data_IF_865994342163
#
_entry.id   IF_865994342163
#
_cell.length_a   1.000
_cell.length_b   1.000
_cell.length_c   1.000
_cell.angle_alpha   90.00
_cell.angle_beta   90.00
_cell.angle_gamma   90.00
#
_symmetry.space_group_name_H-M   'P 1'
#
loop_
_entity.id
_entity.type
_entity.pdbx_description
1 polymer ?
#
# COMPACT_ATOMS: atom_id res chain seq x y z
N UNK A 1 30.71 -7.87 -111.72
CA UNK A 1 30.26 -7.36 -110.43
C UNK A 1 28.80 -6.71 -109.90
N UNK A 2 27.53 -7.56 -110.70
CA UNK A 2 26.67 -7.29 -111.07
C UNK A 2 25.49 -8.17 -110.56
N UNK A 3 25.68 -9.17 -110.12
CA UNK A 3 24.44 -10.33 -110.02
C UNK A 3 24.21 -10.54 -108.25
N UNK A 4 25.25 -9.90 -107.24
CA UNK A 4 24.74 -9.42 -106.00
C UNK A 4 23.36 -8.67 -105.95
N UNK A 5 22.78 -7.86 -106.85
CA UNK A 5 21.49 -7.45 -106.72
C UNK A 5 20.34 -8.01 -107.12
N UNK A 6 20.76 -8.93 -107.72
CA UNK A 6 19.42 -10.10 -108.68
C UNK A 6 19.31 -11.60 -107.98
N UNK A 7 20.24 -11.73 -106.96
CA UNK A 7 20.10 -12.82 -105.98
C UNK A 7 18.90 -12.55 -105.07
N UNK A 8 17.82 -13.02 -104.76
CA UNK A 8 16.60 -12.96 -103.91
C UNK A 8 17.29 -13.63 -102.42
N UNK A 9 18.19 -13.83 -102.25
CA UNK A 9 19.36 -14.02 -100.73
C UNK A 9 19.67 -13.30 -100.26
N UNK A 10 20.42 -12.18 -101.26
CA UNK A 10 20.49 -11.01 -100.70
C UNK A 10 19.69 -10.18 -100.03
N UNK A 11 18.77 -9.86 -100.70
CA UNK A 11 17.83 -9.14 -100.25
C UNK A 11 16.70 -9.72 -99.31
N UNK A 12 16.71 -11.03 -98.96
CA UNK A 12 16.11 -11.81 -97.35
C UNK A 12 17.45 -11.61 -96.52
N UNK A 13 18.55 -11.35 -96.43
CA UNK A 13 19.66 -11.22 -95.65
C UNK A 13 20.23 -10.02 -95.48
N UNK A 14 19.86 -9.05 -95.98
CA UNK A 14 19.27 -7.50 -95.90
C UNK A 14 18.14 -7.60 -94.84
N UNK A 15 16.78 -7.83 -95.14
CA UNK A 15 15.77 -7.83 -94.20
C UNK A 15 15.81 -8.34 -92.89
N UNK A 16 16.52 -9.15 -92.88
CA UNK A 16 16.77 -9.70 -91.57
C UNK A 16 17.96 -9.14 -90.96
N UNK A 17 18.56 -8.31 -91.48
CA UNK A 17 19.77 -7.79 -90.65
C UNK A 17 18.88 -6.14 -90.65
N UNK A 18 17.68 -5.71 -91.14
CA UNK A 18 17.58 -4.69 -91.20
C UNK A 18 16.49 -4.94 -89.49
N UNK A 19 15.71 -5.88 -89.86
CA UNK A 19 15.05 -6.18 -88.65
C UNK A 19 15.88 -6.18 -87.43
N UNK A 20 16.09 -7.31 -87.38
CA UNK A 20 17.56 -7.49 -86.56
C UNK A 20 17.86 -6.17 -85.77
N UNK A 21 18.27 -5.07 -86.31
CA UNK A 21 18.67 -3.81 -86.04
C UNK A 21 17.63 -2.82 -85.67
N UNK A 22 16.44 -3.08 -86.03
CA UNK A 22 15.52 -2.45 -86.09
C UNK A 22 14.79 -3.19 -84.45
N UNK A 23 15.04 -4.98 -84.15
CA UNK A 23 14.22 -4.85 -83.10
C UNK A 23 15.18 -4.98 -81.60
N UNK A 24 16.81 -5.11 -81.76
CA UNK A 24 17.32 -5.01 -81.00
C UNK A 24 16.93 -4.08 -79.92
N UNK A 25 17.13 -3.14 -80.22
CA UNK A 25 17.17 -1.23 -79.09
C UNK A 25 15.93 -1.77 -78.24
N UNK A 26 14.66 -1.72 -78.96
CA UNK A 26 14.06 -2.12 -77.97
C UNK A 26 13.66 -3.35 -77.19
N UNK A 27 13.95 -4.68 -77.60
CA UNK A 27 14.52 -5.41 -77.47
C UNK A 27 15.28 -5.42 -75.88
N UNK A 28 16.44 -5.08 -75.98
CA UNK A 28 17.36 -4.97 -75.24
C UNK A 28 17.28 -4.12 -73.92
N UNK A 29 16.30 -2.86 -74.40
CA UNK A 29 15.95 -1.98 -73.13
C UNK A 29 14.63 -2.86 -72.61
N UNK A 30 13.54 -3.51 -72.80
CA UNK A 30 12.87 -4.15 -72.61
C UNK A 30 13.58 -5.37 -71.38
N UNK A 31 14.28 -6.30 -72.01
CA UNK A 31 14.82 -7.27 -71.05
C UNK A 31 15.72 -6.97 -70.00
N UNK A 32 16.77 -5.66 -69.53
CA UNK A 32 17.32 -4.71 -68.61
C UNK A 32 16.36 -4.51 -67.83
N UNK A 33 15.44 -3.76 -68.41
CA UNK A 33 13.95 -2.35 -67.65
C UNK A 33 13.51 -3.72 -66.83
N UNK A 34 13.23 -4.65 -67.44
CA UNK A 34 12.16 -6.04 -66.29
C UNK A 34 13.31 -6.63 -65.20
N UNK A 35 14.15 -6.98 -65.64
CA UNK A 35 15.97 -7.04 -64.81
C UNK A 35 16.23 -6.01 -63.74
N UNK A 36 16.16 -4.94 -63.97
CA UNK A 36 16.30 -3.78 -63.10
C UNK A 36 15.24 -4.11 -62.09
N UNK A 37 13.77 -3.55 -62.00
CA UNK A 37 12.56 -3.63 -61.75
C UNK A 37 12.50 -4.88 -60.73
N UNK A 38 13.14 -5.75 -61.16
CA UNK A 38 13.22 -7.04 -60.35
C UNK A 38 14.43 -6.82 -59.38
N UNK A 39 15.45 -6.42 -59.67
CA UNK A 39 17.14 -6.44 -58.85
C UNK A 39 16.25 -5.23 -57.97
N UNK A 40 15.24 -4.26 -57.94
CA UNK A 40 15.29 -2.94 -57.10
C UNK A 40 14.17 -3.70 -56.33
N UNK A 41 12.84 -4.50 -56.38
CA UNK A 41 11.91 -5.52 -55.67
C UNK A 41 12.66 -6.13 -54.63
N UNK A 42 13.70 -6.58 -54.82
CA UNK A 42 14.68 -7.51 -54.22
C UNK A 42 15.06 -7.05 -53.08
N UNK A 43 16.03 -5.76 -53.58
CA UNK A 43 16.88 -5.00 -52.88
C UNK A 43 15.61 -4.24 -52.01
N UNK A 44 14.95 -3.69 -52.15
CA UNK A 44 13.41 -3.20 -51.42
C UNK A 44 12.94 -4.19 -50.73
N UNK A 45 12.88 -5.34 -50.54
CA UNK A 45 12.30 -6.07 -49.62
C UNK A 45 12.91 -7.15 -48.75
N UNK A 46 14.44 -6.88 -49.25
CA UNK A 46 15.74 -7.26 -47.83
C UNK A 46 15.94 -5.72 -47.36
N UNK A 47 15.76 -4.94 -47.74
CA UNK A 47 16.28 -3.98 -46.83
C UNK A 47 15.02 -3.55 -45.79
N UNK A 48 13.73 -3.76 -46.26
CA UNK A 48 12.32 -4.08 -45.41
C UNK A 48 12.59 -5.19 -44.57
N UNK A 49 12.72 -6.15 -44.90
CA UNK A 49 13.04 -7.13 -43.94
C UNK A 49 14.21 -6.89 -42.53
N UNK A 50 15.36 -6.29 -42.93
CA UNK A 50 16.66 -6.27 -42.57
C UNK A 50 15.77 -4.96 -41.20
N UNK A 51 15.40 -3.91 -42.52
CA UNK A 51 14.71 -3.40 -40.91
C UNK A 51 14.01 -3.82 -40.20
N UNK A 52 13.34 -4.44 -40.27
CA UNK A 52 12.13 -5.35 -39.60
C UNK A 52 12.62 -6.30 -38.20
N UNK A 53 13.91 -7.12 -38.96
CA UNK A 53 14.98 -7.57 -37.51
C UNK A 53 15.73 -6.32 -37.14
N UNK A 54 15.64 -5.75 -37.13
CA UNK A 54 16.26 -4.27 -36.07
C UNK A 54 15.29 -4.03 -35.27
N UNK A 55 14.51 -4.00 -35.77
CA UNK A 55 12.86 -2.85 -35.38
C UNK A 55 12.61 -4.38 -34.18
N UNK A 56 12.60 -5.67 -34.60
CA UNK A 56 12.40 -6.76 -33.17
C UNK A 56 13.13 -6.89 -32.63
N UNK A 57 14.53 -6.95 -32.79
CA UNK A 57 16.13 -7.01 -31.82
C UNK A 57 15.53 -5.55 -30.81
N UNK A 58 15.63 -4.75 -31.24
CA UNK A 58 15.69 -3.64 -30.36
C UNK A 58 14.00 -4.02 -29.66
N UNK A 59 12.84 -4.07 -29.84
CA UNK A 59 11.82 -4.73 -29.22
C UNK A 59 11.97 -5.44 -28.27
N UNK A 60 12.44 -6.58 -28.56
CA UNK A 60 13.18 -7.69 -27.88
C UNK A 60 13.85 -6.93 -26.69
N UNK A 61 14.84 -6.46 -26.85
CA UNK A 61 16.30 -5.86 -25.69
C UNK A 61 15.31 -5.20 -24.83
N UNK A 62 13.87 -4.05 -25.40
CA UNK A 62 13.07 -2.94 -24.98
C UNK A 62 12.53 -4.19 -23.28
N UNK A 63 11.85 -4.93 -24.00
CA UNK A 63 11.00 -6.20 -23.23
C UNK A 63 11.78 -6.81 -22.27
N UNK A 64 12.79 -7.76 -22.57
CA UNK A 64 13.79 -8.19 -21.56
C UNK A 64 13.89 -7.25 -20.80
N UNK A 65 14.84 -6.01 -20.84
CA UNK A 65 14.88 -4.66 -19.94
C UNK A 65 13.58 -4.44 -19.06
N UNK A 66 12.70 -3.90 -19.15
CA UNK A 66 11.40 -3.95 -18.53
C UNK A 66 10.90 -5.14 -17.89
N UNK A 67 11.75 -6.51 -18.01
CA UNK A 67 11.14 -7.55 -17.93
C UNK A 67 11.78 -7.40 -16.37
N UNK A 68 13.11 -6.93 -16.48
CA UNK A 68 14.19 -7.24 -15.23
C UNK A 68 14.01 -6.23 -14.21
N UNK A 69 13.29 -5.15 -14.74
CA UNK A 69 13.05 -3.75 -13.96
C UNK A 69 11.81 -4.14 -13.08
N UNK A 70 10.60 -4.98 -13.98
CA UNK A 70 9.00 -5.31 -13.37
C UNK A 70 9.92 -5.92 -12.29
N UNK A 71 10.67 -7.07 -12.91
CA UNK A 71 10.93 -8.35 -11.73
C UNK A 71 11.63 -7.42 -10.07
N UNK A 72 12.72 -6.42 -10.26
CA UNK A 72 13.53 -5.78 -9.48
C UNK A 72 12.44 -4.96 -8.67
N UNK A 73 11.29 -4.27 -9.34
CA UNK A 73 10.66 -3.29 -8.73
C UNK A 73 9.31 -4.39 -7.95
N UNK A 74 8.87 -5.25 -8.03
CA UNK A 74 8.02 -6.58 -7.64
C UNK A 74 9.03 -6.63 -5.87
N UNK A 75 10.37 -7.29 -6.44
CA UNK A 75 11.29 -7.88 -5.17
C UNK A 75 11.11 -6.41 -4.13
N UNK A 76 11.24 -5.04 -4.78
CA UNK A 76 11.55 -4.14 -3.82
C UNK A 76 10.17 -3.63 -3.21
N UNK A 77 8.77 -3.65 -4.02
CA UNK A 77 7.99 -3.56 -3.49
C UNK A 77 7.63 -4.74 -2.18
N UNK A 78 7.88 -6.30 -2.46
CA UNK A 78 7.85 -6.80 -1.16
C UNK A 78 8.62 -6.81 -0.08
N UNK A 79 9.86 -6.32 -0.36
CA UNK A 79 10.74 -5.55 0.58
C UNK A 79 10.23 -4.54 2.10
N UNK A 80 9.86 -3.65 0.58
CA UNK A 80 9.41 -2.53 1.38
C UNK A 80 8.14 -2.77 2.11
N UNK A 81 7.05 -3.72 2.10
CA UNK A 81 5.99 -4.14 2.34
C UNK A 81 6.28 -5.15 3.74
N UNK A 82 7.12 -5.68 3.79
CA UNK A 82 7.57 -6.52 4.64
C UNK A 82 8.27 -5.67 6.07
N UNK A 83 9.21 -4.27 5.73
CA UNK A 83 10.11 -3.43 6.60
C UNK A 83 8.71 -2.81 7.54
N UNK A 84 7.89 -2.66 6.43
CA UNK A 84 6.48 -1.49 7.20
C UNK A 84 5.72 -2.31 7.44
N UNK A 85 5.17 -3.67 7.44
CA UNK A 85 4.73 -4.64 8.28
C UNK A 85 5.52 -4.77 9.63
N UNK A 86 6.74 -4.54 10.16
CA UNK A 86 7.49 -5.04 10.95
C UNK A 86 7.36 -3.91 11.63
N UNK A 87 7.53 -2.65 11.20
CA UNK A 87 7.71 -1.27 11.59
C UNK A 87 6.34 -1.10 12.87
N UNK A 88 4.89 -1.46 11.47
CA UNK A 88 3.69 -1.34 12.39
C UNK A 88 3.45 -2.17 12.86
N UNK A 89 3.95 -3.62 13.03
CA UNK A 89 3.80 -4.75 14.18
C UNK A 89 4.64 -4.20 15.73
N UNK A 90 5.07 -3.38 15.18
CA UNK A 90 6.75 -2.68 16.29
C UNK A 90 5.45 -1.96 17.07
N UNK A 91 5.21 -0.91 16.48
CA UNK A 91 4.07 0.35 16.63
C UNK A 91 3.18 -0.21 17.60
N UNK A 92 2.20 -1.11 17.18
CA UNK A 92 1.07 -1.37 17.80
C UNK A 92 1.02 -2.08 18.95
N UNK A 93 2.40 -2.94 19.00
CA UNK A 93 3.01 -3.60 19.94
C UNK A 93 3.31 -2.49 21.08
N UNK A 94 3.75 -1.23 20.94
CA UNK A 94 4.25 -0.61 21.67
C UNK A 94 2.68 0.24 22.70
N UNK A 95 1.75 0.57 21.13
CA UNK A 95 0.72 1.05 21.65
C UNK A 95 -0.16 -0.12 22.52
N UNK A 96 -0.22 -1.66 22.37
CA UNK A 96 -0.94 -1.99 23.33
C UNK A 96 -0.49 -1.92 24.60
N UNK A 97 1.07 -2.33 24.74
CA UNK A 97 1.84 -1.86 25.87
C UNK A 97 1.60 -0.76 26.88
N UNK A 98 1.40 0.43 26.13
CA UNK A 98 0.92 1.55 26.85
C UNK A 98 -0.33 1.34 27.20
N UNK A 99 -1.46 1.50 26.59
CA UNK A 99 -2.51 1.08 26.74
C UNK A 99 -2.66 0.07 27.96
N UNK A 100 -2.04 -1.07 28.03
CA UNK A 100 -1.68 -1.73 28.86
C UNK A 100 -1.67 -1.41 30.52
N UNK A 101 -0.10 -0.86 30.04
CA UNK A 101 0.19 -0.11 31.49
C UNK A 101 -1.22 1.30 32.10
N UNK A 102 -1.42 1.57 31.38
CA UNK A 102 -2.55 2.88 31.47
C UNK A 102 -3.72 2.23 32.43
N UNK A 103 -4.21 1.20 31.58
CA UNK A 103 -5.26 0.46 32.54
C UNK A 103 -4.77 -0.69 33.52
N UNK A 104 -3.81 -0.81 33.78
CA UNK A 104 -3.30 -0.99 35.00
C UNK A 104 -3.64 -0.29 35.91
N UNK A 105 -3.08 1.33 35.77
CA UNK A 105 -2.77 2.09 36.75
C UNK A 105 -4.29 2.36 37.10
N UNK A 106 -4.97 2.67 36.42
CA UNK A 106 -6.83 3.30 36.39
C UNK A 106 -7.16 1.71 37.21
N UNK A 107 -7.05 0.40 36.83
CA UNK A 107 -7.83 -0.35 38.09
C UNK A 107 -6.58 -0.25 39.22
N UNK A 108 -5.88 0.07 40.02
CA UNK A 108 -5.07 0.49 40.74
C UNK A 108 -5.35 1.41 41.50
N UNK A 109 -5.59 2.50 40.66
CA UNK A 109 -6.71 3.60 41.18
C UNK A 109 -7.67 3.16 41.41
N UNK A 110 -8.20 2.34 40.92
CA UNK A 110 -9.97 2.07 41.60
C UNK A 110 -10.04 1.11 42.42
N UNK A 111 -9.14 0.60 42.71
CA UNK A 111 -9.03 -0.84 43.72
C UNK A 111 -8.28 0.30 45.01
N UNK A 112 -7.54 1.03 45.21
CA UNK A 112 -7.15 2.61 46.32
C UNK A 112 -8.64 2.59 46.66
N UNK A 113 -9.23 3.56 46.08
CA UNK A 113 -10.21 4.34 46.32
C UNK A 113 -11.25 3.30 46.61
N UNK A 114 -11.80 1.91 46.36
CA UNK A 114 -12.66 0.99 46.92
C UNK A 114 -12.61 1.08 48.32
N UNK A 115 -10.92 0.73 48.52
CA UNK A 115 -10.18 0.51 49.89
C UNK A 115 -10.60 1.33 50.59
N UNK A 116 -10.38 2.44 50.29
CA UNK A 116 -10.43 3.64 51.23
C UNK A 116 -11.61 4.14 51.44
N UNK A 117 -13.17 3.95 50.62
CA UNK A 117 -14.63 3.69 50.63
C UNK A 117 -14.81 2.60 52.00
N UNK A 118 -14.34 1.58 51.51
CA UNK A 118 -14.55 0.18 52.52
C UNK A 118 -14.22 0.69 53.96
N UNK A 119 -12.73 1.24 54.44
CA UNK A 119 -12.17 1.88 55.62
C UNK A 119 -13.13 2.87 56.24
N UNK A 120 -13.76 3.70 55.49
CA UNK A 120 -14.50 4.24 55.81
C UNK A 120 -16.00 4.20 56.23
N UNK A 121 -16.42 3.11 54.99
CA UNK A 121 -17.91 2.44 55.66
C UNK A 121 -17.39 1.82 56.97
N UNK A 122 -16.56 1.00 57.10
CA UNK A 122 -16.24 0.08 58.30
C UNK A 122 -16.34 1.28 59.56
N UNK A 123 -15.53 2.58 59.12
CA UNK A 123 -15.33 3.24 60.69
C UNK A 123 -16.66 3.90 60.90
N UNK A 124 -17.58 4.44 59.71
CA UNK A 124 -19.06 4.70 59.93
C UNK A 124 -20.03 3.65 60.56
N UNK A 125 -19.67 2.54 60.28
CA UNK A 125 -20.34 1.28 61.43
C UNK A 125 -19.71 1.10 62.41
N UNK A 126 -18.59 1.09 62.69
CA UNK A 126 -18.44 1.38 63.85
C UNK A 126 -18.41 2.29 65.21
N UNK A 127 -18.50 3.46 64.48
CA UNK A 127 -19.45 5.14 65.57
C UNK A 127 -20.80 4.74 65.59
N UNK A 128 -21.29 4.14 64.53
CA UNK A 128 -22.95 3.46 64.95
C UNK A 128 -23.42 2.70 65.79
N UNK A 129 -22.51 2.14 65.88
CA UNK A 129 -22.56 0.64 66.78
C UNK A 129 -22.11 1.16 68.36
N UNK A 130 -20.93 2.37 68.36
CA UNK A 130 -20.17 2.84 69.19
C UNK A 130 -21.67 3.57 70.10
N UNK A 131 -21.92 4.48 69.32
CA UNK A 131 -23.24 5.46 69.89
C UNK A 131 -24.52 4.89 70.11
N UNK A 132 -24.64 3.31 69.67
CA UNK A 132 -25.94 2.96 69.76
C UNK A 132 -25.40 1.51 70.99
N UNK A 133 -24.64 1.55 71.92
CA UNK A 133 -24.01 0.72 73.23
C UNK A 133 -23.87 1.89 74.12
N UNK A 134 -23.51 3.15 73.70
CA UNK A 134 -23.24 4.20 74.82
C UNK A 134 -24.86 4.56 74.98
N UNK A 135 -25.85 4.67 74.17
CA UNK A 135 -27.34 5.26 74.37
C UNK A 135 -27.89 3.79 75.37
N UNK A 136 -27.74 2.34 74.89
CA UNK A 136 -28.24 1.75 76.04
C UNK A 136 -27.79 1.49 77.26
N UNK A 137 -26.62 1.89 77.58
CA UNK A 137 -25.77 1.79 78.60
C UNK A 137 -26.15 2.82 79.48
N UNK A 138 -26.35 4.32 78.88
CA UNK A 138 -27.08 5.73 79.48
C UNK A 138 -28.32 5.49 79.87
N UNK A 139 -29.36 4.63 79.19
CA UNK A 139 -30.94 4.61 79.46
C UNK A 139 -30.79 3.20 80.54
N UNK A 140 -29.75 2.03 80.73
CA UNK A 140 -29.55 1.47 81.28
C UNK A 140 -29.56 1.26 82.87
N UNK A 141 -28.34 3.03 82.64
CA UNK A 141 -27.77 3.38 84.20
C UNK A 141 -28.65 4.73 84.85
N UNK A 142 -29.44 4.81 83.91
CA UNK A 142 -30.53 6.06 84.04
C UNK A 142 -31.36 5.98 85.06
N UNK A 143 -31.54 6.00 86.79
CA UNK A 143 -32.19 5.97 87.69
C UNK A 143 -32.66 7.39 87.96
N UNK A 144 -34.50 7.03 87.89
CA UNK A 144 -35.00 8.76 88.50
C UNK A 144 -34.37 10.19 89.21
N UNK A 145 -33.31 9.32 89.93
CA UNK A 145 -32.38 10.06 90.83
C UNK A 145 -31.53 11.02 90.63
N UNK A 146 -30.91 10.12 88.86
CA UNK A 146 -29.54 10.38 88.31
C UNK A 146 -29.93 11.61 86.98
N UNK A 147 -31.33 10.79 86.50
CA UNK A 147 -32.07 11.82 85.47
C UNK A 147 -32.23 13.11 85.81
N UNK A 148 -33.02 13.86 87.31
CA UNK A 148 -33.25 14.85 87.64
C UNK A 148 -32.09 15.78 88.10
N UNK A 149 -30.63 14.97 88.39
CA UNK A 149 -29.34 15.80 88.47
C UNK A 149 -28.92 16.01 87.52
N UNK A 150 -29.09 15.36 86.14
CA UNK A 150 -28.63 16.05 84.91
C UNK A 150 -29.58 16.66 84.34
N UNK A 151 -30.80 17.06 84.89
CA UNK A 151 -31.68 17.79 84.10
C UNK A 151 -31.00 19.29 85.34
N UNK A 152 -30.89 19.21 86.55
CA UNK A 152 -30.83 20.41 87.01
C UNK A 152 -29.56 20.57 86.57
N UNK A 153 -28.40 20.16 86.24
CA UNK A 153 -27.15 20.70 85.86
C UNK A 153 -27.53 21.24 84.34
N UNK A 154 -28.21 20.58 83.71
CA UNK A 154 -28.61 21.22 82.10
C UNK A 154 -29.14 22.91 82.04
N UNK A 155 -29.76 22.77 83.21
CA UNK A 155 -31.19 24.06 83.68
C UNK A 155 -29.53 25.08 83.89
N UNK A 156 -29.00 24.62 85.23
CA UNK A 156 -27.38 25.97 85.34
C UNK A 156 -27.00 25.95 84.08
N UNK A 157 -26.57 25.15 83.14
CA UNK A 157 -25.96 25.09 82.19
C UNK A 157 -25.94 26.15 81.10
N UNK A 158 -27.27 26.31 80.84
CA UNK A 158 -28.18 27.28 80.39
C UNK A 158 -27.71 28.62 79.95
N UNK A 159 -27.37 29.36 81.26
CA UNK A 159 -27.36 30.47 81.26
C UNK A 159 -25.66 31.15 80.76
N UNK A 160 -24.88 29.50 80.90
CA UNK A 160 -23.40 29.90 79.97
C UNK A 160 -23.23 29.77 78.44
N UNK A 161 -24.65 29.33 78.12
CA UNK A 161 -24.70 29.29 76.05
C UNK A 161 -25.41 30.87 75.68
N UNK A 162 -26.09 31.29 76.19
CA UNK A 162 -26.89 32.43 76.14
C UNK A 162 -25.96 33.79 76.32
N UNK A 163 -24.80 33.61 76.11
CA UNK A 163 -23.96 35.07 75.56
C UNK A 163 -23.03 34.37 75.02
#
# INVERSE_FOLDING_TARGET
>A
MTHLFADPEFWVLLAVVVFAAIVWKPMRSYVVGTLDERAMRIRGELDEARKLRDEAEQLLSEYQRKQREAAAEAEAIVAHARQETERIAAQAARDLQQSLERRQRLAEERIAQAESKAVDEIRAAAVDVAINAAREVIISDLDERRGAALLDTAIASLPQRLR
#
